data_IF_726148798224
#
_entry.id   IF_726148798224
#
_cell.length_a   1.000
_cell.length_b   1.000
_cell.length_c   1.000
_cell.angle_alpha   90.00
_cell.angle_beta   90.00
_cell.angle_gamma   90.00
#
_symmetry.space_group_name_H-M   'P 1'
#
loop_
_entity.id
_entity.type
_entity.pdbx_description
1 polymer ?
#
# COMPACT_ATOMS: atom_id res chain seq x y z
N UNK A 1 15.67 13.02 30.04
CA UNK A 1 14.35 12.46 29.35
C UNK A 1 14.56 11.87 28.25
N UNK A 2 14.34 10.73 27.78
CA UNK A 2 14.14 9.74 27.30
C UNK A 2 13.29 9.54 26.40
N UNK A 3 13.08 9.84 24.91
CA UNK A 3 11.87 9.50 23.68
C UNK A 3 12.43 8.07 22.46
N UNK A 4 11.62 7.15 22.61
CA UNK A 4 12.11 6.09 21.97
C UNK A 4 11.03 5.83 21.25
N UNK A 5 11.06 5.63 19.25
CA UNK A 5 10.02 5.16 18.76
C UNK A 5 10.64 3.66 18.70
N UNK A 6 9.23 2.55 18.64
CA UNK A 6 9.73 1.47 18.53
C UNK A 6 8.53 0.39 18.06
N UNK A 7 9.28 -0.85 17.50
CA UNK A 7 7.58 -1.29 16.68
C UNK A 7 7.66 -2.53 17.41
N UNK A 8 7.57 -3.82 17.20
CA UNK A 8 7.11 -5.02 18.01
C UNK A 8 8.34 -5.12 19.38
N UNK A 9 9.68 -5.00 18.84
CA UNK A 9 10.66 -4.72 20.24
C UNK A 9 11.15 -3.49 20.36
N UNK A 10 11.43 -3.29 21.27
CA UNK A 10 12.00 -2.59 22.21
C UNK A 10 13.70 -2.24 21.69
N UNK A 11 14.22 -3.27 20.91
CA UNK A 11 15.51 -2.84 20.81
C UNK A 11 15.71 -3.71 19.47
N UNK A 12 16.63 -3.43 17.96
CA UNK A 12 16.66 -2.25 17.96
C UNK A 12 15.83 -1.08 17.65
N UNK A 13 15.51 0.27 17.87
CA UNK A 13 14.40 0.77 17.70
C UNK A 13 14.43 1.94 16.82
N UNK A 14 12.92 2.18 16.51
CA UNK A 14 13.80 3.19 15.17
C UNK A 14 13.82 4.31 14.87
N UNK A 15 13.71 5.04 16.57
CA UNK A 15 14.80 6.52 16.82
C UNK A 15 14.71 6.42 17.83
N UNK A 16 15.74 6.99 18.41
CA UNK A 16 16.13 7.24 19.93
C UNK A 16 16.67 8.35 20.54
N UNK A 17 15.64 9.62 20.98
CA UNK A 17 16.43 10.27 21.65
C UNK A 17 16.55 10.75 22.93
N UNK A 18 17.50 10.89 23.28
CA UNK A 18 18.21 11.03 24.45
C UNK A 18 19.14 12.75 25.05
N UNK A 19 18.05 13.29 26.07
CA UNK A 19 18.76 14.65 26.44
C UNK A 19 19.21 15.54 25.28
N UNK A 20 18.09 15.67 24.45
CA UNK A 20 18.83 16.82 23.40
C UNK A 20 19.36 15.98 22.16
N UNK A 21 20.16 14.95 22.72
CA UNK A 21 20.62 14.00 20.83
C UNK A 21 20.08 13.00 20.78
N UNK A 22 20.55 12.27 19.47
CA UNK A 22 20.03 11.09 18.81
C UNK A 22 21.32 10.12 18.97
N UNK A 23 20.95 9.20 19.66
CA UNK A 23 21.92 7.43 19.61
C UNK A 23 21.53 6.69 18.75
N UNK A 24 22.38 7.46 17.38
CA UNK A 24 22.53 6.36 16.50
C UNK A 24 22.66 4.87 16.61
N UNK A 25 23.36 4.47 17.85
CA UNK A 25 23.90 3.22 18.33
C UNK A 25 22.86 2.19 18.40
N UNK A 26 21.63 2.86 18.61
CA UNK A 26 20.53 1.40 18.97
C UNK A 26 19.52 1.78 17.50
N UNK A 27 19.50 2.34 16.60
CA UNK A 27 18.67 2.33 15.57
C UNK A 27 18.89 1.37 15.06
N UNK A 28 17.57 0.83 14.04
CA UNK A 28 17.19 -0.13 13.29
C UNK A 28 17.67 -0.01 11.85
N UNK A 29 18.94 -0.40 11.74
CA UNK A 29 19.32 -0.49 9.98
C UNK A 29 18.70 0.29 9.11
N UNK A 30 17.49 -0.31 8.83
CA UNK A 30 15.94 0.03 7.68
C UNK A 30 16.07 1.73 8.18
N UNK A 31 16.10 2.08 9.40
CA UNK A 31 15.38 3.28 9.19
C UNK A 31 16.82 4.51 9.14
N UNK A 32 17.84 3.60 9.21
CA UNK A 32 19.05 5.01 9.56
C UNK A 32 18.73 5.54 8.32
N UNK A 33 18.77 7.03 8.66
CA UNK A 33 18.84 8.31 7.93
C UNK A 33 17.54 8.65 7.45
N UNK A 34 16.72 8.07 7.04
CA UNK A 34 15.53 8.24 7.12
C UNK A 34 14.36 8.92 8.10
N UNK A 35 15.01 8.73 9.18
CA UNK A 35 14.35 9.26 10.32
C UNK A 35 15.04 10.68 11.30
N UNK A 36 13.29 11.38 11.40
CA UNK A 36 13.91 12.56 12.26
C UNK A 36 13.10 12.99 13.24
N UNK A 37 13.10 12.96 14.38
CA UNK A 37 12.05 13.78 15.71
C UNK A 37 11.95 15.58 15.08
N UNK A 38 10.95 16.01 14.73
CA UNK A 38 10.29 17.18 14.93
C UNK A 38 9.21 17.37 15.87
N UNK A 39 9.65 18.73 16.46
CA UNK A 39 8.77 19.62 17.01
C UNK A 39 9.42 20.15 18.20
N UNK A 40 8.78 21.48 18.22
CA UNK A 40 9.42 23.05 19.36
C UNK A 40 9.19 23.13 19.90
N UNK A 41 8.47 21.50 20.84
CA UNK A 41 7.75 21.46 22.01
C UNK A 41 8.12 20.43 22.70
N UNK A 42 8.95 20.15 22.85
CA UNK A 42 9.25 18.70 23.52
C UNK A 42 9.66 18.67 24.82
N UNK A 43 9.91 20.13 25.23
CA UNK A 43 9.23 19.92 26.89
C UNK A 43 7.71 20.06 27.09
N UNK A 44 6.93 20.36 26.32
CA UNK A 44 5.65 20.13 26.58
C UNK A 44 5.07 18.70 26.17
N UNK A 45 6.29 17.61 25.80
CA UNK A 45 5.87 16.07 25.91
C UNK A 45 5.10 16.12 23.92
N UNK A 46 5.34 17.15 23.65
CA UNK A 46 4.94 16.60 21.92
C UNK A 46 5.80 16.58 21.00
N UNK A 47 6.03 15.91 20.46
CA UNK A 47 7.37 15.21 19.80
C UNK A 47 6.38 14.20 18.40
N UNK A 48 7.16 14.76 17.28
CA UNK A 48 6.54 14.02 16.15
C UNK A 48 7.45 13.16 15.09
N UNK A 49 7.69 11.71 15.20
CA UNK A 49 8.53 10.85 14.28
C UNK A 49 8.01 11.29 13.07
N UNK A 50 9.04 11.40 11.99
CA UNK A 50 9.11 11.78 10.71
C UNK A 50 9.51 10.65 10.16
N UNK A 51 9.39 10.52 9.36
CA UNK A 51 10.11 9.16 7.88
C UNK A 51 9.71 9.59 6.83
N UNK A 52 11.33 9.80 6.29
CA UNK A 52 11.28 10.05 4.52
C UNK A 52 11.58 8.80 4.07
N UNK A 53 11.09 9.24 3.11
CA UNK A 53 10.69 8.03 1.83
C UNK A 53 10.04 6.56 2.20
N UNK A 54 8.61 6.89 2.44
CA UNK A 54 7.71 5.87 3.15
C UNK A 54 7.65 4.47 2.33
N UNK A 55 8.07 3.28 2.90
CA UNK A 55 7.94 2.17 2.35
C UNK A 55 6.90 1.02 3.03
N UNK A 56 6.32 0.40 1.98
CA UNK A 56 5.52 -0.88 2.58
C UNK A 56 5.62 -1.65 3.94
N UNK A 57 7.20 -1.34 4.12
CA UNK A 57 7.45 -2.10 5.53
C UNK A 57 7.18 -1.35 6.90
N UNK A 58 6.97 -0.18 6.01
CA UNK A 58 6.99 0.92 7.43
C UNK A 58 5.26 1.11 7.63
N UNK A 59 4.31 -0.04 6.78
CA UNK A 59 3.08 0.04 7.53
C UNK A 59 3.09 -1.01 8.96
N UNK A 60 2.28 -0.30 9.63
CA UNK A 60 1.91 -1.48 11.14
C UNK A 60 1.77 -0.51 11.83
N UNK A 61 2.13 -1.19 13.06
CA UNK A 61 1.97 -1.01 14.61
C UNK A 61 3.47 0.16 15.34
N UNK A 62 3.16 1.29 15.92
CA UNK A 62 4.71 1.51 16.04
C UNK A 62 4.41 1.78 18.12
N UNK A 63 4.95 2.15 18.71
CA UNK A 63 5.37 2.44 20.11
C UNK A 63 5.91 3.79 20.49
N UNK A 64 5.45 4.73 21.16
CA UNK A 64 6.28 5.64 21.69
C UNK A 64 6.66 5.52 23.43
N UNK A 65 7.49 5.36 23.62
CA UNK A 65 7.86 5.48 24.84
C UNK A 65 8.50 6.37 25.47
N UNK A 66 8.03 7.06 26.30
CA UNK A 66 8.93 8.29 27.12
C UNK A 66 8.85 8.20 28.38
N UNK A 67 10.55 8.29 28.63
CA UNK A 67 10.75 8.40 30.26
C UNK A 67 11.53 9.66 30.74
N UNK A 68 10.63 10.65 31.69
CA UNK A 68 11.50 11.75 32.66
C UNK A 68 11.27 11.28 34.23
N UNK A 69 12.67 11.60 34.64
CA UNK A 69 12.76 11.11 35.98
C UNK A 69 11.99 10.21 36.61
N UNK A 70 12.09 9.28 36.14
CA UNK A 70 12.08 7.65 36.10
C UNK A 70 10.67 7.16 36.04
N UNK A 71 10.26 8.31 35.75
CA UNK A 71 7.99 8.29 34.87
C UNK A 71 7.94 7.92 33.94
N UNK A 72 7.64 6.55 33.50
CA UNK A 72 7.60 5.83 31.70
C UNK A 72 6.20 6.01 32.02
N UNK A 73 6.19 6.42 30.24
CA UNK A 73 5.05 6.60 29.75
C UNK A 73 4.60 6.17 28.52
N UNK A 74 3.95 4.82 27.59
CA UNK A 74 3.73 4.59 26.12
C UNK A 74 2.59 5.09 25.78
N UNK A 75 2.79 5.50 24.38
CA UNK A 75 1.45 5.29 23.46
C UNK A 75 1.84 4.32 22.24
N UNK A 76 0.77 3.77 21.65
CA UNK A 76 0.74 3.20 20.55
C UNK A 76 -0.11 3.78 19.83
N UNK A 77 0.44 3.53 17.95
CA UNK A 77 0.00 4.13 17.04
C UNK A 77 -0.24 3.26 15.72
N UNK A 78 -1.19 2.75 14.92
CA UNK A 78 -0.91 1.92 13.89
C UNK A 78 -0.84 3.12 12.40
N UNK A 79 0.55 3.15 11.35
CA UNK A 79 0.93 3.61 10.77
C UNK A 79 0.21 2.75 9.09
N UNK A 80 -0.79 3.30 8.41
CA UNK A 80 -0.96 2.84 7.51
C UNK A 80 -0.26 3.67 6.54
N UNK A 81 0.46 2.61 5.47
CA UNK A 81 0.71 2.87 4.02
C UNK A 81 0.03 2.24 3.29
N UNK A 82 -0.03 3.37 2.42
CA UNK A 82 -0.66 3.58 1.05
C UNK A 82 0.35 4.03 -0.20
N UNK A 83 0.04 2.67 -1.23
CA UNK A 83 0.51 3.27 -2.84
C UNK A 83 -0.76 3.38 -3.73
N UNK A 84 -0.89 4.11 -4.63
CA UNK A 84 -2.13 4.07 -5.50
C UNK A 84 -0.92 3.85 -7.06
N UNK A 85 -1.52 2.95 -7.26
CA UNK A 85 -0.79 2.28 -8.61
C UNK A 85 -0.92 2.82 -9.80
N UNK A 86 -1.08 2.28 -11.06
CA UNK A 86 -1.30 2.46 -12.26
C UNK A 86 -2.64 2.33 -12.94
N UNK A 87 -2.89 3.80 -13.99
CA UNK A 87 -3.79 3.05 -14.22
C UNK A 87 -3.85 1.84 -15.11
N UNK A 88 -5.04 0.85 -14.92
CA UNK A 88 -5.17 -0.51 -15.51
C UNK A 88 -5.15 -0.59 -17.30
N UNK A 89 -4.72 -1.44 -17.45
CA UNK A 89 -4.13 -1.57 -18.71
C UNK A 89 -5.13 -2.55 -19.46
N UNK A 90 -5.99 -2.89 -20.16
CA UNK A 90 -6.33 -4.19 -20.71
C UNK A 90 -6.40 -4.17 -22.22
N UNK A 91 -5.50 -5.43 -22.71
CA UNK A 91 -5.09 -5.94 -23.99
C UNK A 91 -5.79 -7.06 -24.52
N UNK A 92 -6.11 -7.51 -25.38
CA UNK A 92 -6.63 -8.39 -25.97
C UNK A 92 -5.54 -9.76 -26.53
N UNK A 93 -5.96 -10.83 -25.80
CA UNK A 93 -4.14 -11.50 -25.70
C UNK A 93 -4.50 -12.71 -26.79
N UNK A 94 -5.99 -12.98 -27.23
CA UNK A 94 -6.33 -13.64 -28.37
C UNK A 94 -7.84 -14.72 -28.33
N UNK A 95 -7.60 -15.96 -28.67
CA UNK A 95 -9.07 -16.90 -28.60
C UNK A 95 -8.01 -17.93 -27.64
N UNK A 96 -9.40 -18.15 -26.72
CA UNK A 96 -9.79 -19.50 -26.04
C UNK A 96 -10.73 -20.01 -25.74
N UNK A 97 -10.67 -21.22 -26.24
CA UNK A 97 -11.78 -22.20 -26.48
C UNK A 97 -12.99 -21.96 -27.05
N UNK A 98 -12.31 -20.65 -27.98
CA UNK A 98 -13.53 -19.73 -29.26
C UNK A 98 -14.05 -18.28 -28.51
N UNK A 99 -13.86 -17.98 -27.37
CA UNK A 99 -13.93 -17.38 -26.68
C UNK A 99 -12.65 -16.04 -26.51
N UNK A 100 -13.04 -15.00 -26.41
CA UNK A 100 -11.63 -13.32 -26.86
C UNK A 100 -11.81 -13.56 -25.16
N UNK A 101 -9.85 -13.55 -24.96
CA UNK A 101 -9.77 -13.54 -23.89
C UNK A 101 -8.75 -12.19 -23.69
N UNK A 102 -9.57 -11.18 -22.73
CA UNK A 102 -9.14 -9.91 -21.84
C UNK A 102 -8.23 -9.60 -20.76
N UNK A 103 -7.09 -9.13 -21.10
CA UNK A 103 -5.94 -9.19 -20.08
C UNK A 103 -6.27 -7.75 -18.97
N UNK A 104 -6.26 -7.77 -17.77
CA UNK A 104 -5.72 -6.40 -17.06
C UNK A 104 -5.06 -6.50 -16.37
N UNK A 105 -3.93 -5.24 -16.71
CA UNK A 105 -2.76 -4.98 -15.82
C UNK A 105 -2.80 -3.73 -14.65
N UNK A 106 -2.13 -3.92 -13.78
CA UNK A 106 -1.63 -2.51 -13.03
C UNK A 106 -0.68 -3.05 -12.00
N UNK A 107 0.19 -1.75 -11.39
CA UNK A 107 1.05 -1.93 -10.85
C UNK A 107 1.52 -1.11 -9.54
N UNK A 108 2.14 -1.26 -8.55
CA UNK A 108 2.19 -0.12 -7.45
C UNK A 108 1.19 -0.20 -6.36
N UNK A 109 0.45 -0.78 -6.13
CA UNK A 109 -1.16 -1.09 -4.86
C UNK A 109 -0.47 -1.57 -3.92
N UNK A 110 -0.79 -0.76 -2.67
CA UNK A 110 -0.64 -1.04 -1.16
C UNK A 110 -1.75 -0.71 -0.30
N UNK A 111 -2.44 -1.26 0.09
CA UNK A 111 -2.26 -2.51 0.74
C UNK A 111 -2.55 -3.57 -0.64
N UNK A 112 -2.83 -4.86 -0.25
CA UNK A 112 -3.73 -5.62 -1.74
C UNK A 112 -5.17 -4.84 -2.04
N UNK A 113 -4.60 -4.58 -3.48
CA UNK A 113 -6.02 -4.02 -3.86
C UNK A 113 -7.14 -4.60 -4.50
N UNK A 114 -8.32 -4.45 -4.27
CA UNK A 114 -9.28 -4.76 -4.84
C UNK A 114 -9.50 -4.69 -6.64
N UNK A 115 -10.14 -5.78 -6.94
CA UNK A 115 -10.26 -6.01 -8.53
C UNK A 115 -11.47 -6.37 -8.97
N UNK A 116 -12.38 -6.21 -10.01
CA UNK A 116 -13.54 -6.44 -10.15
C UNK A 116 -13.55 -5.58 -12.04
N UNK A 117 -14.13 -6.51 -12.75
CA UNK A 117 -14.78 -6.76 -13.84
C UNK A 117 -16.16 -5.96 -13.74
N UNK A 118 -16.24 -5.05 -14.93
CA UNK A 118 -17.34 -4.73 -15.16
C UNK A 118 -18.41 -4.70 -16.39
N UNK A 119 -19.68 -4.90 -16.37
CA UNK A 119 -20.35 -4.88 -17.68
C UNK A 119 -20.74 -3.08 -18.27
N UNK A 120 -21.57 -3.23 -19.32
CA UNK A 120 -21.93 -1.82 -19.25
C UNK A 120 -22.90 -1.14 -18.28
N UNK A 121 -23.36 -2.01 -17.50
CA UNK A 121 -24.53 -1.35 -16.10
C UNK A 121 -24.00 -0.92 -15.25
N UNK A 122 -22.07 -1.38 -15.20
CA UNK A 122 -21.86 -1.73 -14.01
C UNK A 122 -22.22 -2.80 -13.56
N UNK A 123 -22.74 -3.90 -13.58
CA UNK A 123 -22.59 -4.89 -12.72
C UNK A 123 -21.50 -5.69 -13.05
N UNK A 124 -20.98 -6.77 -11.41
CA UNK A 124 -20.09 -7.11 -11.24
C UNK A 124 -20.27 -8.73 -12.60
N UNK A 125 -18.84 -8.43 -12.83
CA UNK A 125 -18.39 -9.80 -13.83
C UNK A 125 -17.41 -10.79 -13.28
N UNK A 126 -17.35 -12.07 -13.01
CA UNK A 126 -16.87 -12.70 -12.80
C UNK A 126 -15.53 -12.78 -14.01
N UNK A 127 -14.20 -12.86 -12.68
CA UNK A 127 -12.95 -13.02 -13.85
C UNK A 127 -12.71 -14.26 -14.07
N UNK A 128 -12.03 -14.79 -15.05
CA UNK A 128 -11.78 -16.10 -15.52
C UNK A 128 -10.70 -16.65 -14.58
N UNK A 129 -9.85 -15.53 -14.64
CA UNK A 129 -8.20 -15.88 -13.70
C UNK A 129 -8.05 -14.41 -13.12
N UNK A 130 -7.67 -14.51 -11.99
CA UNK A 130 -6.70 -13.29 -11.19
C UNK A 130 -5.65 -13.68 -9.98
N UNK A 131 -4.58 -13.04 -10.48
CA UNK A 131 -3.05 -12.59 -10.02
C UNK A 131 -2.63 -11.92 -9.24
N UNK A 132 -2.42 -12.16 -7.97
CA UNK A 132 -1.91 -10.51 -7.44
C UNK A 132 -0.45 -11.18 -6.93
N UNK A 133 0.65 -10.71 -7.28
CA UNK A 133 2.09 -11.21 -6.77
C UNK A 133 2.55 -9.42 -6.56
N UNK A 134 3.64 -9.51 -5.55
CA UNK A 134 4.56 -8.52 -4.86
C UNK A 134 5.69 -8.17 -5.53
N UNK A 135 6.02 -7.00 -5.83
CA UNK A 135 7.30 -6.32 -6.27
C UNK A 135 8.35 -6.71 -4.80
N UNK A 136 9.80 -6.33 -4.99
CA UNK A 136 10.84 -6.63 -4.29
C UNK A 136 10.29 -5.53 -3.46
N UNK A 137 9.86 -4.35 -3.50
CA UNK A 137 9.28 -3.09 -2.60
C UNK A 137 7.41 -3.47 -1.98
N UNK A 138 7.33 -4.66 -2.14
CA UNK A 138 5.75 -5.09 -1.12
C UNK A 138 4.88 -4.83 -2.19
N UNK A 139 4.89 -3.75 -2.89
CA UNK A 139 3.70 -2.95 -4.51
C UNK A 139 3.01 -4.28 -5.04
N UNK A 140 2.17 -4.65 -4.57
CA UNK A 140 1.28 -5.94 -5.28
C UNK A 140 1.36 -5.19 -7.34
N UNK A 141 1.38 -5.89 -7.88
CA UNK A 141 1.04 -6.21 -9.52
C UNK A 141 -0.27 -6.94 -9.33
N UNK A 142 -0.75 -6.83 -10.58
CA UNK A 142 -2.31 -7.09 -10.76
C UNK A 142 -2.49 -7.86 -12.08
N UNK A 143 -2.66 -9.09 -12.44
CA UNK A 143 -3.13 -9.73 -13.63
C UNK A 143 -4.66 -9.89 -13.12
N UNK A 144 -5.63 -10.08 -14.00
CA UNK A 144 -7.09 -10.42 -14.36
C UNK A 144 -7.61 -11.37 -15.55
N UNK A 145 -8.05 -11.62 -16.19
CA UNK A 145 -8.43 -12.27 -17.19
C UNK A 145 -10.04 -12.24 -17.12
N UNK A 146 -10.76 -12.30 -17.87
CA UNK A 146 -11.89 -11.99 -18.14
C UNK A 146 -12.12 -12.74 -19.82
N UNK A 147 -12.88 -13.99 -19.67
CA UNK A 147 -13.17 -14.38 -21.13
C UNK A 147 -14.86 -13.87 -21.77
N UNK A 148 -14.86 -13.34 -23.06
CA UNK A 148 -15.71 -12.73 -23.30
C UNK A 148 -16.56 -13.52 -24.57
N UNK A 149 -17.46 -13.69 -24.63
CA UNK A 149 -18.10 -14.98 -26.36
C UNK A 149 -17.60 -13.59 -27.25
N UNK A 150 -17.50 -14.53 -28.08
CA UNK A 150 -17.04 -13.31 -29.91
C UNK A 150 -17.83 -12.83 -30.40
N UNK A 151 -19.56 -13.47 -30.55
CA UNK A 151 -20.27 -12.77 -30.95
C UNK A 151 -20.91 -11.62 -30.43
N UNK A 152 -20.64 -11.31 -29.53
CA UNK A 152 -21.22 -10.00 -28.35
C UNK A 152 -20.67 -9.14 -28.43
N UNK A 153 -21.20 -8.07 -28.62
CA UNK A 153 -20.70 -6.53 -28.85
C UNK A 153 -20.34 -6.25 -26.91
N UNK A 154 -18.78 -6.44 -27.18
CA UNK A 154 -18.23 -5.76 -25.22
C UNK A 154 -18.52 -4.41 -24.93
N UNK A 155 -19.23 -4.03 -23.60
CA UNK A 155 -17.84 -3.27 -23.47
C UNK A 155 -17.83 -3.68 -22.22
N UNK A 156 -16.58 -3.61 -21.28
CA UNK A 156 -16.33 -3.87 -20.15
C UNK A 156 -15.24 -3.09 -19.51
N UNK A 157 -15.52 -2.92 -18.27
CA UNK A 157 -14.21 -1.85 -17.47
C UNK A 157 -13.63 -2.69 -16.44
N UNK A 158 -12.27 -2.75 -16.17
CA UNK A 158 -11.45 -3.33 -15.59
C UNK A 158 -11.53 -2.07 -14.14
N UNK A 159 -11.98 -2.55 -12.70
CA UNK A 159 -11.60 -1.51 -11.88
C UNK A 159 -10.63 -2.08 -11.37
N UNK A 160 -9.91 -1.27 -10.27
CA UNK A 160 -9.00 -1.79 -9.60
C UNK A 160 -8.91 -0.33 -8.31
N UNK A 161 -8.86 -0.89 -7.34
CA UNK A 161 -9.48 0.41 -5.96
C UNK A 161 -8.76 -0.24 -5.12
N UNK A 162 -7.99 1.11 -3.77
CA UNK A 162 -7.15 1.10 -2.98
C UNK A 162 -8.28 1.13 -1.45
N UNK A 163 -8.39 0.08 -0.67
CA UNK A 163 -8.99 -0.34 -0.06
C UNK A 163 -9.70 0.88 1.28
N UNK A 164 -8.33 1.45 1.27
CA UNK A 164 -8.26 2.45 2.30
C UNK A 164 -8.75 3.91 2.44
N UNK A 165 -7.81 4.10 0.89
CA UNK A 165 -8.23 6.05 0.54
C UNK A 165 -9.64 5.76 -0.77
N UNK A 166 -10.45 4.12 -0.99
CA UNK A 166 -11.39 4.40 -1.49
C UNK A 166 -10.89 5.47 -2.84
N UNK A 167 -9.80 5.44 -3.46
CA UNK A 167 -9.62 5.85 -4.67
C UNK A 167 -9.07 4.67 -5.67
N UNK A 168 -10.51 4.62 -6.90
CA UNK A 168 -10.25 3.76 -7.65
C UNK A 168 -9.77 4.28 -8.94
N UNK A 169 -9.08 3.11 -10.08
CA UNK A 169 -8.57 3.37 -10.96
C UNK A 169 -9.37 2.54 -12.21
N UNK A 170 -9.90 2.88 -13.23
CA UNK A 170 -10.48 2.08 -14.60
C UNK A 170 -10.55 2.11 -15.58
N UNK A 171 -9.98 0.94 -16.33
CA UNK A 171 -9.83 1.26 -17.34
C UNK A 171 -11.28 0.36 -18.53
N UNK A 172 -11.61 0.85 -19.85
CA UNK A 172 -12.70 0.12 -20.13
C UNK A 172 -12.17 -0.67 -21.59
N UNK A 173 -12.47 -1.27 -22.13
CA UNK A 173 -12.94 -1.42 -23.69
C UNK A 173 -13.99 -2.02 -24.41
N UNK A 174 -13.68 -1.71 -25.49
CA UNK A 174 -14.90 -2.17 -26.12
C UNK A 174 -14.75 -2.49 -27.51
N UNK A 175 -15.43 -4.01 -27.80
CA UNK A 175 -14.55 -4.65 -29.03
C UNK A 175 -16.21 -5.02 -29.67
N UNK A 176 -16.27 -4.97 -30.67
CA UNK A 176 -17.82 -5.58 -31.85
C UNK A 176 -17.23 -6.37 -32.18
N UNK A 177 -17.71 -7.82 -31.94
CA UNK A 177 -17.41 -8.87 -32.72
C UNK A 177 -18.25 -8.98 -34.46
N UNK A 178 -17.50 -9.16 -35.23
CA UNK A 178 -18.16 -9.51 -36.74
C UNK A 178 -18.61 -10.68 -36.95
#
# INVERSE_FOLDING_TARGET
>A
MEVRWVRSHCYPAVQVYVDGDHVAGEQMVEYRGRTALVGDAIHEGRLTLQIHGARTSDDGQYRCLFEIDDVYQEASMDLKVVGVGSSPLITMEGLKDGDVQLMCTSDGWFPQPLVQWMDRQGEAMPSFSEALSQDSRGLFHVETALLVARSSIVNVTCSISNPLLGERKTASFSFSGG
#
